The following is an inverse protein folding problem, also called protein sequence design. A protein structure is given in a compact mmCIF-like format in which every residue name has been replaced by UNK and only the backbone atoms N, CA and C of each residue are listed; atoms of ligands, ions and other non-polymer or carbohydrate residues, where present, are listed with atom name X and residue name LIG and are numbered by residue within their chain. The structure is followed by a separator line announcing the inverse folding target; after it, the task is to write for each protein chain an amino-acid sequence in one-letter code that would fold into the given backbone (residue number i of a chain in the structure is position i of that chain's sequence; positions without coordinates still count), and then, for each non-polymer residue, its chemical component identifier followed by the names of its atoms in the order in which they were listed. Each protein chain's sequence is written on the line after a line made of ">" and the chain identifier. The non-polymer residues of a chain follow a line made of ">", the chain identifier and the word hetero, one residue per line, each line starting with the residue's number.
data_IF_812794472447
#
_entry.id   IF_812794472447
#
_cell.length_a   1.000
_cell.length_b   1.000
_cell.length_c   1.000
_cell.angle_alpha   90.00
_cell.angle_beta   90.00
_cell.angle_gamma   90.00
#
_symmetry.space_group_name_H-M   'P 1'
#
loop_
_entity.id
_entity.type
_entity.pdbx_description
1 polymer ?
#
# COMPACT_ATOMS: atom_id res chain seq x y z
N UNK A 1 -15.17 -25.77 -9.85
CA UNK A 1 -15.91 -25.50 -8.58
C UNK A 1 -15.87 -24.06 -8.64
N UNK A 2 -17.16 -23.45 -8.69
CA UNK A 2 -17.28 -21.88 -8.73
C UNK A 2 -16.98 -21.70 -7.35
N UNK A 3 -15.43 -20.68 -7.79
CA UNK A 3 -15.65 -19.41 -6.49
C UNK A 3 -16.71 -18.84 -6.26
N UNK A 4 -17.26 -19.55 -4.91
CA UNK A 4 -18.46 -18.65 -4.89
C UNK A 4 -17.78 -17.36 -3.53
N UNK A 5 -18.29 -15.99 -3.95
CA UNK A 5 -17.61 -15.23 -3.23
C UNK A 5 -19.54 -14.75 -3.25
N UNK A 6 -19.41 -14.13 -1.65
CA UNK A 6 -20.40 -13.62 -1.56
C UNK A 6 -20.13 -12.18 -0.47
N UNK A 7 -20.78 -11.51 -0.42
CA UNK A 7 -20.35 -9.97 0.11
C UNK A 7 -21.47 -9.99 1.61
N UNK A 8 -20.27 -9.83 2.78
CA UNK A 8 -21.25 -9.45 4.01
C UNK A 8 -21.38 -7.96 4.90
N UNK A 9 -22.51 -7.34 4.02
CA UNK A 9 -22.44 -6.24 4.29
C UNK A 9 -22.48 -5.50 5.41
N UNK A 10 -22.22 -4.98 6.11
CA UNK A 10 -21.76 -4.89 7.65
C UNK A 10 -23.29 -4.26 8.21
N UNK A 11 -24.03 -4.98 9.11
CA UNK A 11 -25.46 -4.70 8.97
C UNK A 11 -25.18 -4.19 10.87
N UNK A 12 -25.63 -3.30 11.41
CA UNK A 12 -25.99 -2.73 12.24
C UNK A 12 -27.37 -3.28 13.21
N UNK A 13 -27.18 -3.84 14.36
CA UNK A 13 -28.29 -3.86 15.53
C UNK A 13 -27.86 -5.28 16.16
N UNK A 14 -28.76 -5.48 16.99
CA UNK A 14 -28.62 -6.68 17.77
C UNK A 14 -29.64 -7.93 17.69
N UNK A 15 -29.52 -9.10 17.62
CA UNK A 15 -30.57 -9.96 17.54
C UNK A 15 -31.14 -10.29 19.09
N UNK A 16 -32.66 -9.66 18.86
CA UNK A 16 -33.47 -10.01 19.85
C UNK A 16 -33.51 -11.00 20.80
N UNK A 17 -33.36 -11.23 22.26
CA UNK A 17 -33.25 -12.09 22.97
C UNK A 17 -34.27 -13.21 22.88
N UNK A 18 -35.81 -12.99 22.07
CA UNK A 18 -36.38 -14.35 21.94
C UNK A 18 -35.60 -14.61 20.53
N UNK A 19 -35.59 -14.46 19.97
CA UNK A 19 -34.77 -15.28 18.76
C UNK A 19 -32.84 -15.71 19.20
N UNK A 20 -32.62 -15.36 19.79
CA UNK A 20 -31.17 -15.74 20.41
C UNK A 20 -31.26 -16.82 21.78
N UNK A 21 -32.78 -17.13 22.48
CA UNK A 21 -32.69 -17.83 22.87
C UNK A 21 -33.16 -19.06 22.10
N UNK A 22 -34.21 -18.37 20.54
CA UNK A 22 -34.77 -19.89 19.92
C UNK A 22 -33.56 -20.70 19.27
N UNK A 23 -32.20 -19.36 18.74
CA UNK A 23 -31.00 -19.94 17.94
C UNK A 23 -30.22 -20.82 18.79
N UNK A 24 -30.52 -20.85 20.19
CA UNK A 24 -29.20 -21.51 20.88
C UNK A 24 -30.03 -22.89 21.05
N UNK A 25 -31.30 -23.10 21.26
CA UNK A 25 -32.10 -24.52 21.73
C UNK A 25 -31.76 -25.01 19.92
N UNK A 26 -32.66 -24.40 19.14
CA UNK A 26 -31.94 -25.30 17.59
C UNK A 26 -30.74 -25.31 17.07
N UNK A 27 -29.81 -24.48 17.39
CA UNK A 27 -28.13 -24.87 16.81
C UNK A 27 -27.70 -25.77 18.19
N UNK A 28 -28.20 -26.01 18.72
CA UNK A 28 -27.68 -26.80 20.44
C UNK A 28 -28.27 -28.49 19.67
N UNK A 29 -29.23 -28.08 19.19
CA UNK A 29 -30.60 -29.57 18.81
C UNK A 29 -29.36 -30.25 17.15
N UNK A 30 -29.44 -29.21 16.61
CA UNK A 30 -28.88 -29.64 15.30
C UNK A 30 -27.24 -30.09 15.07
N UNK A 31 -26.40 -29.08 16.29
CA UNK A 31 -25.35 -29.55 17.17
C UNK A 31 -24.71 -31.36 17.09
N UNK A 32 -25.93 -31.52 17.65
CA UNK A 32 -25.88 -32.62 18.96
C UNK A 32 -26.56 -33.57 17.57
N UNK A 33 -27.46 -33.81 16.69
CA UNK A 33 -27.92 -34.33 15.63
C UNK A 33 -26.61 -34.70 14.80
N UNK A 34 -25.91 -33.61 14.55
CA UNK A 34 -24.51 -34.02 13.69
C UNK A 34 -23.53 -34.79 14.35
N UNK A 35 -23.18 -34.49 15.66
CA UNK A 35 -22.49 -34.95 16.32
C UNK A 35 -23.05 -37.05 16.54
N UNK A 36 -24.36 -36.95 16.80
CA UNK A 36 -24.77 -37.86 16.74
C UNK A 36 -24.31 -39.05 15.53
N UNK A 37 -25.09 -38.21 14.48
CA UNK A 37 -25.05 -39.38 13.14
C UNK A 37 -23.73 -39.46 12.27
N UNK A 38 -22.75 -38.09 12.77
CA UNK A 38 -21.53 -38.26 11.65
C UNK A 38 -20.40 -37.72 12.34
N UNK A 39 -20.16 -37.67 13.36
CA UNK A 39 -19.32 -37.96 15.12
C UNK A 39 -18.88 -36.33 14.59
N UNK A 40 -18.06 -36.31 15.73
CA UNK A 40 -17.19 -34.87 16.02
C UNK A 40 -16.38 -34.20 14.63
N UNK A 41 -15.53 -34.71 13.84
CA UNK A 41 -14.89 -34.89 13.34
C UNK A 41 -15.66 -33.97 11.95
N UNK A 42 -16.77 -34.43 11.42
CA UNK A 42 -17.64 -33.96 10.43
C UNK A 42 -18.64 -32.86 10.91
N UNK A 43 -18.92 -32.50 11.96
CA UNK A 43 -19.12 -31.44 12.54
C UNK A 43 -17.98 -29.82 12.75
N UNK A 44 -16.76 -30.32 12.98
CA UNK A 44 -15.75 -29.55 12.73
C UNK A 44 -15.55 -29.13 10.79
N UNK A 45 -15.63 -30.05 10.16
CA UNK A 45 -15.16 -29.72 8.72
C UNK A 45 -16.39 -28.88 8.27
N UNK A 46 -17.93 -29.37 8.55
CA UNK A 46 -19.01 -28.57 8.43
C UNK A 46 -18.74 -27.08 8.64
N UNK A 47 -18.38 -26.87 10.22
CA UNK A 47 -18.06 -25.53 10.86
C UNK A 47 -16.83 -24.11 9.73
N UNK A 48 -15.81 -25.40 9.55
CA UNK A 48 -15.08 -24.83 8.54
C UNK A 48 -15.70 -24.31 7.29
N UNK A 49 -16.47 -24.56 6.54
CA UNK A 49 -17.29 -24.58 5.28
C UNK A 49 -17.71 -23.31 5.86
N UNK A 50 -17.77 -22.25 4.99
CA UNK A 50 -18.26 -21.01 4.64
C UNK A 50 -19.72 -21.30 4.49
N UNK A 51 -19.90 -21.94 3.43
CA UNK A 51 -21.38 -21.98 2.54
C UNK A 51 -22.32 -22.84 3.54
N UNK A 52 -21.62 -24.08 4.37
CA UNK A 52 -22.12 -24.60 5.46
C UNK A 52 -22.96 -23.71 6.89
N UNK A 53 -21.76 -22.80 7.11
CA UNK A 53 -21.97 -22.04 8.44
C UNK A 53 -23.10 -20.87 8.02
N UNK A 54 -23.03 -20.24 6.56
CA UNK A 54 -23.63 -19.26 6.47
C UNK A 54 -25.45 -20.24 5.97
N UNK A 55 -25.25 -20.96 5.43
CA UNK A 55 -26.60 -22.09 5.41
C UNK A 55 -27.30 -22.31 6.76
N UNK A 56 -26.41 -22.52 7.93
CA UNK A 56 -26.96 -22.62 9.17
C UNK A 56 -27.19 -21.77 9.95
N UNK A 57 -26.77 -20.26 10.10
CA UNK A 57 -27.33 -18.68 9.65
C UNK A 57 -28.57 -19.02 9.83
N UNK A 58 -28.94 -18.95 8.02
CA UNK A 58 -30.21 -18.99 7.82
C UNK A 58 -31.27 -19.82 8.23
N UNK A 59 -30.76 -20.98 8.41
CA UNK A 59 -31.91 -21.91 9.23
C UNK A 59 -32.23 -21.39 11.02
N UNK A 60 -31.48 -20.69 11.43
CA UNK A 60 -31.39 -20.27 12.41
C UNK A 60 -32.29 -19.00 12.65
N UNK A 61 -32.58 -18.31 11.54
CA UNK A 61 -33.38 -16.81 11.42
C UNK A 61 -32.96 -16.03 10.89
N UNK A 62 -31.29 -15.90 10.38
CA UNK A 62 -30.73 -14.38 10.08
C UNK A 62 -30.90 -14.52 9.19
N UNK A 63 -30.75 -13.41 8.54
CA UNK A 63 -30.49 -12.94 6.99
C UNK A 63 -29.50 -13.72 6.09
N UNK A 64 -29.72 -14.25 5.26
CA UNK A 64 -29.24 -14.44 4.24
C UNK A 64 -27.33 -13.78 3.79
N UNK A 65 -27.26 -12.70 3.70
CA UNK A 65 -26.33 -11.82 3.52
C UNK A 65 -25.94 -11.04 4.55
N UNK A 66 -26.55 -11.16 6.00
CA UNK A 66 -26.11 -11.03 6.73
C UNK A 66 -24.51 -10.81 7.52
N UNK A 67 -23.40 -9.70 7.79
CA UNK A 67 -22.27 -10.14 8.63
C UNK A 67 -22.92 -10.52 10.07
N UNK A 68 -23.88 -10.02 10.14
CA UNK A 68 -24.49 -10.61 11.85
C UNK A 68 -24.64 -12.13 12.04
N UNK A 69 -24.47 -12.59 10.81
CA UNK A 69 -24.37 -14.11 11.19
C UNK A 69 -23.87 -15.00 11.95
N UNK A 70 -22.10 -14.42 11.99
CA UNK A 70 -21.48 -15.08 11.89
C UNK A 70 -21.16 -14.87 13.55
N UNK A 71 -21.82 -13.53 14.37
CA UNK A 71 -21.26 -12.77 15.64
C UNK A 71 -22.15 -14.01 16.41
N UNK A 72 -23.88 -13.76 15.62
CA UNK A 72 -25.05 -14.33 16.34
C UNK A 72 -25.18 -15.71 16.72
N UNK A 73 -24.80 -16.29 15.13
CA UNK A 73 -24.79 -18.28 15.27
C UNK A 73 -23.47 -18.54 16.11
N UNK A 74 -22.29 -18.27 16.23
CA UNK A 74 -21.38 -18.75 17.32
C UNK A 74 -21.75 -18.12 18.86
N UNK A 75 -22.28 -16.82 18.71
CA UNK A 75 -22.48 -16.92 20.12
C UNK A 75 -23.87 -17.89 20.56
N UNK A 76 -24.96 -18.25 19.93
CA UNK A 76 -25.97 -18.98 20.27
C UNK A 76 -25.70 -20.50 20.48
N UNK A 77 -24.66 -20.55 19.55
CA UNK A 77 -24.00 -22.13 19.71
C UNK A 77 -22.36 -22.08 21.08
N UNK A 78 -21.93 -21.49 21.16
CA UNK A 78 -21.72 -21.12 22.12
C UNK A 78 -21.65 -21.00 23.99
N UNK A 79 -23.38 -21.08 23.61
CA UNK A 79 -24.16 -20.49 24.88
C UNK A 79 -25.34 -22.07 25.19
N UNK A 80 -25.71 -22.28 23.79
CA UNK A 80 -26.18 -23.73 24.24
C UNK A 80 -25.45 -25.29 24.21
N UNK A 81 -24.27 -25.74 23.21
CA UNK A 81 -22.80 -26.56 23.22
C UNK A 81 -22.29 -26.70 24.59
N UNK A 82 -21.70 -25.71 24.76
CA UNK A 82 -21.49 -25.98 25.68
C UNK A 82 -21.39 -26.24 27.53
N UNK A 83 -22.77 -26.03 27.57
CA UNK A 83 -23.51 -26.34 28.61
C UNK A 83 -23.65 -28.19 28.41
N UNK A 84 -23.46 -28.41 27.23
CA UNK A 84 -23.47 -30.07 27.28
C UNK A 84 -22.22 -30.76 26.45
N UNK A 85 -20.95 -29.68 26.58
CA UNK A 85 -19.81 -29.84 26.05
C UNK A 85 -19.26 -31.14 26.65
N UNK A 86 -19.53 -31.61 27.78
CA UNK A 86 -18.79 -33.22 27.94
C UNK A 86 -19.50 -34.19 27.98
N UNK A 87 -20.51 -34.17 26.99
CA UNK A 87 -21.07 -35.13 26.44
C UNK A 87 -21.22 -34.91 25.05
N UNK A 88 -20.91 -34.13 24.37
CA UNK A 88 -20.63 -33.91 22.96
C UNK A 88 -19.41 -33.97 22.50
N UNK A 89 -18.62 -33.71 23.74
CA UNK A 89 -16.96 -33.65 22.93
C UNK A 89 -17.00 -32.06 22.86
N UNK A 90 -17.77 -31.69 22.67
CA UNK A 90 -17.23 -30.14 21.45
C UNK A 90 -17.28 -28.74 22.60
N UNK A 91 -16.71 -28.05 22.56
CA UNK A 91 -16.18 -26.86 23.16
C UNK A 91 -16.11 -25.68 22.08
N UNK A 92 -16.89 -25.06 22.30
CA UNK A 92 -16.56 -23.20 21.31
C UNK A 92 -15.63 -22.27 22.55
N UNK A 93 -15.05 -21.39 22.09
CA UNK A 93 -14.06 -20.57 22.99
C UNK A 93 -14.00 -19.32 21.87
N UNK A 94 -14.40 -18.20 22.48
CA UNK A 94 -13.90 -16.86 22.24
C UNK A 94 -14.99 -16.33 21.94
N UNK A 95 -15.13 -15.06 20.43
CA UNK A 95 -16.42 -14.36 20.16
C UNK A 95 -15.69 -13.04 19.99
N UNK A 96 -17.03 -12.16 20.22
CA UNK A 96 -16.64 -10.79 19.79
C UNK A 96 -15.90 -9.60 20.77
N UNK A 97 -14.65 -8.75 20.60
CA UNK A 97 -14.39 -7.90 20.95
C UNK A 97 -13.94 -8.58 22.68
N UNK A 98 -13.98 -8.67 23.93
CA UNK A 98 -13.01 -8.62 24.59
C UNK A 98 -13.31 -10.23 25.16
N UNK A 99 -14.49 -10.77 24.33
CA UNK A 99 -14.55 -12.76 23.93
C UNK A 99 -13.44 -13.25 23.24
N UNK A 100 -12.96 -12.30 22.24
CA UNK A 100 -11.90 -12.95 21.59
C UNK A 100 -10.97 -12.97 22.51
N UNK A 101 -10.07 -11.93 23.42
CA UNK A 101 -8.96 -12.03 23.96
C UNK A 101 -9.22 -13.12 25.21
N UNK A 102 -10.07 -13.49 25.59
CA UNK A 102 -10.34 -14.50 26.46
C UNK A 102 -9.78 -15.74 26.23
N UNK A 103 -9.76 -15.93 24.27
CA UNK A 103 -9.98 -17.54 23.96
C UNK A 103 -8.72 -17.94 24.59
N UNK A 104 -7.74 -17.53 24.75
CA UNK A 104 -6.28 -18.73 25.42
C UNK A 104 -6.62 -19.29 26.64
N UNK A 105 -7.40 -18.49 27.53
CA UNK A 105 -7.61 -18.83 29.03
C UNK A 105 -8.62 -19.69 28.87
N UNK A 106 -10.00 -19.38 27.59
CA UNK A 106 -10.77 -20.66 27.84
C UNK A 106 -9.94 -21.99 27.57
N UNK A 107 -9.30 -21.98 26.36
CA UNK A 107 -8.37 -23.07 26.01
C UNK A 107 -7.56 -23.50 26.98
N UNK A 108 -6.75 -22.80 27.81
CA UNK A 108 -6.61 -23.50 28.79
C UNK A 108 -6.70 -24.65 30.01
N UNK A 109 -8.26 -23.64 30.11
CA UNK A 109 -9.19 -24.56 31.28
C UNK A 109 -9.64 -25.65 30.61
N UNK A 110 -10.01 -26.14 29.06
CA UNK A 110 -10.63 -27.23 28.57
C UNK A 110 -9.21 -28.08 28.86
N UNK A 111 -8.19 -27.46 28.05
CA UNK A 111 -7.08 -28.29 28.29
C UNK A 111 -7.06 -29.44 29.50
N UNK A 112 -7.06 -28.48 30.47
CA UNK A 112 -6.51 -28.87 31.72
C UNK A 112 -7.96 -29.83 32.26
N UNK A 113 -9.02 -30.27 31.69
CA UNK A 113 -10.43 -30.62 32.26
C UNK A 113 -10.15 -32.17 31.22
N UNK A 114 -8.78 -32.07 29.62
CA UNK A 114 -9.95 -33.02 29.14
C UNK A 114 -8.48 -33.69 28.69
N UNK A 115 -7.24 -33.24 29.10
CA UNK A 115 -5.55 -33.76 29.06
C UNK A 115 -4.79 -33.82 27.90
N UNK A 116 -5.79 -32.23 26.95
CA UNK A 116 -5.05 -32.17 25.51
C UNK A 116 -3.86 -30.70 26.08
N UNK A 117 -3.02 -30.73 24.90
CA UNK A 117 -2.14 -29.97 25.03
C UNK A 117 -2.61 -28.31 25.02
N UNK A 118 -2.24 -27.64 25.94
CA UNK A 118 -3.30 -26.15 25.95
C UNK A 118 -2.05 -25.15 25.18
N UNK A 119 -1.19 -25.67 25.27
CA UNK A 119 0.28 -24.35 24.50
C UNK A 119 0.26 -24.44 23.35
N UNK A 120 0.13 -25.84 22.72
CA UNK A 120 -0.01 -25.72 21.12
C UNK A 120 -1.39 -25.11 20.95
N UNK A 121 -2.65 -25.56 21.63
CA UNK A 121 -4.08 -24.91 21.55
C UNK A 121 -3.86 -23.46 21.55
N UNK A 122 -3.65 -22.91 22.45
CA UNK A 122 -3.33 -21.30 22.41
C UNK A 122 -2.05 -20.95 21.46
N UNK A 123 -1.44 -21.64 21.09
CA UNK A 123 -0.45 -21.02 19.75
C UNK A 123 -1.18 -21.13 18.57
N UNK A 124 -1.81 -22.60 18.48
CA UNK A 124 -2.80 -22.38 16.86
C UNK A 124 -3.64 -20.71 16.82
N UNK A 125 -4.66 -20.64 18.10
CA UNK A 125 -5.82 -19.43 17.86
C UNK A 125 -4.90 -18.32 17.69
N UNK A 126 -3.56 -18.04 18.39
CA UNK A 126 -3.19 -16.84 18.66
C UNK A 126 -2.58 -16.92 16.95
N UNK A 127 -1.88 -17.94 16.46
CA UNK A 127 -1.35 -18.20 15.11
C UNK A 127 -2.35 -17.70 14.13
N UNK A 128 -3.86 -18.02 13.86
CA UNK A 128 -4.87 -18.53 13.41
C UNK A 128 -5.24 -16.60 13.48
N UNK A 129 -4.87 -15.91 13.91
CA UNK A 129 -5.49 -14.58 14.26
C UNK A 129 -4.63 -13.75 13.65
N UNK A 130 -3.65 -13.71 13.89
CA UNK A 130 -2.75 -12.95 13.52
C UNK A 130 -2.14 -13.18 12.48
N UNK A 131 -2.49 -14.42 11.36
CA UNK A 131 -2.29 -14.04 9.82
C UNK A 131 -3.38 -13.13 9.60
N UNK A 132 -4.21 -13.72 9.78
CA UNK A 132 -5.80 -13.02 9.19
C UNK A 132 -5.68 -11.83 9.30
N UNK A 133 -5.11 -11.23 10.79
CA UNK A 133 -4.94 -9.75 10.63
C UNK A 133 -3.80 -8.97 10.21
N UNK A 134 -2.80 -9.33 10.17
CA UNK A 134 -1.45 -9.04 9.73
C UNK A 134 -0.44 -9.66 8.48
N UNK A 135 -0.71 -10.72 8.26
CA UNK A 135 -0.18 -11.45 7.22
C UNK A 135 -1.07 -11.21 5.90
N UNK A 136 -2.32 -10.95 6.15
CA UNK A 136 -2.99 -10.56 4.90
C UNK A 136 -3.38 -9.36 5.04
N UNK A 137 -3.02 -8.16 4.45
CA UNK A 137 -3.18 -6.94 4.25
C UNK A 137 -4.06 -6.52 3.44
N UNK A 138 -5.62 -6.97 3.60
CA UNK A 138 -6.59 -6.68 2.66
C UNK A 138 -7.56 -5.52 2.74
N UNK A 139 -7.10 -4.48 3.88
CA UNK A 139 -8.13 -3.82 4.65
C UNK A 139 -8.65 -4.10 5.76
N UNK A 140 -9.16 -5.68 6.05
CA UNK A 140 -10.18 -5.84 7.29
C UNK A 140 -9.24 -5.89 8.21
N UNK A 141 -10.22 -5.43 9.85
CA UNK A 141 -9.96 -5.72 10.99
C UNK A 141 -10.68 -6.77 11.61
N UNK A 142 -9.72 -7.47 12.01
CA UNK A 142 -10.23 -8.65 13.28
C UNK A 142 -11.05 -8.05 14.20
N UNK A 143 -12.16 -8.36 14.68
CA UNK A 143 -13.02 -7.98 15.73
C UNK A 143 -13.62 -9.25 16.41
N UNK A 144 -13.39 -10.63 15.80
CA UNK A 144 -14.09 -11.29 16.07
C UNK A 144 -13.31 -12.62 15.85
N UNK A 145 -13.48 -13.68 16.71
CA UNK A 145 -11.98 -14.60 16.94
C UNK A 145 -13.11 -15.64 17.38
N UNK A 146 -13.39 -17.20 17.06
CA UNK A 146 -14.09 -18.41 17.69
C UNK A 146 -13.34 -19.43 17.05
N UNK A 147 -13.11 -20.18 18.37
CA UNK A 147 -12.21 -21.52 18.27
C UNK A 147 -13.33 -22.63 18.84
N UNK A 148 -13.65 -23.35 17.92
CA UNK A 148 -14.16 -24.74 17.90
C UNK A 148 -13.40 -25.58 18.11
N UNK A 149 -13.49 -26.57 18.84
CA UNK A 149 -12.62 -27.75 19.35
C UNK A 149 -13.03 -28.97 19.90
N UNK A 150 -12.78 -29.79 19.74
CA UNK A 150 -13.25 -31.44 19.52
C UNK A 150 -12.21 -31.63 21.17
N UNK A 151 -12.86 -32.73 21.60
CA UNK A 151 -11.72 -32.98 22.96
C UNK A 151 -10.68 -34.31 22.18
N UNK A 152 -10.87 -34.68 20.92
CA UNK A 152 -9.94 -35.59 19.77
C UNK A 152 -9.35 -34.39 19.49
N UNK A 153 -9.29 -33.13 19.68
CA UNK A 153 -7.37 -32.25 19.36
C UNK A 153 -7.94 -31.61 18.17
N UNK A 154 -9.31 -31.99 16.91
CA UNK A 154 -9.30 -31.24 16.11
C UNK A 154 -10.01 -30.17 16.27
N UNK A 155 -9.67 -29.01 15.80
CA UNK A 155 -10.49 -27.75 15.62
C UNK A 155 -10.48 -26.99 14.73
N UNK A 156 -11.42 -26.21 14.36
CA UNK A 156 -11.65 -25.33 13.50
C UNK A 156 -11.86 -23.88 14.23
N UNK A 157 -11.31 -22.59 13.36
CA UNK A 157 -11.42 -21.56 13.65
C UNK A 157 -12.12 -20.57 12.70
N UNK A 158 -13.30 -19.77 12.78
CA UNK A 158 -14.07 -18.89 11.99
C UNK A 158 -13.81 -17.65 12.81
N UNK A 159 -13.14 -16.20 12.05
CA UNK A 159 -13.18 -15.29 12.49
C UNK A 159 -13.92 -14.15 11.67
N UNK A 160 -13.70 -12.82 11.62
CA UNK A 160 -14.52 -11.83 11.10
C UNK A 160 -13.74 -10.82 11.14
N UNK A 161 -13.30 -10.21 10.06
CA UNK A 161 -12.33 -8.32 9.62
C UNK A 161 -13.82 -7.60 9.48
N UNK A 162 -13.55 -6.43 9.82
CA UNK A 162 -14.49 -5.31 9.52
C UNK A 162 -13.48 -4.59 8.25
N UNK A 163 -13.97 -3.76 7.48
CA UNK A 163 -13.57 -2.59 6.61
C UNK A 163 -14.52 -1.35 6.81
N UNK A 164 -14.46 -0.48 7.35
CA UNK A 164 -15.58 0.56 7.62
C UNK A 164 -15.23 1.48 6.60
N UNK A 165 -14.18 1.62 6.02
CA UNK A 165 -14.30 2.79 4.83
C UNK A 165 -15.16 1.90 3.70
N UNK A 166 -15.58 0.60 3.39
CA UNK A 166 -16.14 0.03 2.60
C UNK A 166 -17.36 -0.63 2.97
N UNK A 167 -17.73 -0.90 4.09
CA UNK A 167 -18.83 -1.14 4.60
C UNK A 167 -19.08 -2.73 5.05
N UNK A 168 -18.08 -3.46 4.78
CA UNK A 168 -18.13 -4.89 4.46
C UNK A 168 -17.74 -5.80 5.91
N UNK A 169 -18.59 -6.55 5.80
CA UNK A 169 -17.04 -7.88 6.60
C UNK A 169 -16.48 -8.52 5.22
N UNK A 170 -14.99 -9.29 6.26
CA UNK A 170 -14.73 -10.92 5.73
C UNK A 170 -14.70 -11.55 6.58
N UNK A 171 -14.97 -12.95 6.28
CA UNK A 171 -15.17 -13.90 7.26
C UNK A 171 -13.50 -15.13 6.53
N UNK A 172 -12.99 -15.39 7.82
CA UNK A 172 -11.91 -16.63 7.29
C UNK A 172 -12.30 -17.71 8.34
N UNK A 173 -12.19 -18.79 7.64
CA UNK A 173 -11.86 -19.96 8.09
C UNK A 173 -10.86 -20.87 7.84
N UNK A 174 -10.60 -21.38 8.98
CA UNK A 174 -9.57 -22.15 9.25
C UNK A 174 -9.89 -24.25 9.72
N UNK A 175 -9.38 -25.15 9.28
CA UNK A 175 -9.77 -26.39 9.65
C UNK A 175 -8.26 -26.63 10.03
N UNK A 176 -7.94 -27.46 11.45
CA UNK A 176 -7.11 -27.99 11.66
C UNK A 176 -6.06 -29.21 11.19
N UNK A 177 -6.71 -30.21 10.15
CA UNK A 177 -6.81 -31.06 9.45
C UNK A 177 -5.95 -30.90 8.02
N UNK A 178 -6.37 -29.68 7.75
CA UNK A 178 -6.27 -29.26 6.26
C UNK A 178 -4.87 -28.38 6.14
N UNK A 179 -4.39 -27.80 7.70
CA UNK A 179 -3.12 -27.21 7.65
C UNK A 179 -1.94 -27.71 7.66
N UNK A 180 -1.10 -27.31 7.00
CA UNK A 180 0.61 -28.28 6.90
C UNK A 180 1.57 -26.86 7.27
N UNK A 181 1.29 -25.37 7.15
CA UNK A 181 1.35 -24.50 7.33
C UNK A 181 0.69 -23.63 7.96
N UNK A 182 1.01 -22.52 9.13
CA UNK A 182 0.41 -21.28 9.27
C UNK A 182 0.28 -20.35 8.38
N UNK A 183 1.68 -20.17 7.97
CA UNK A 183 2.00 -18.97 7.23
C UNK A 183 2.03 -19.01 5.12
N UNK A 184 1.71 -20.49 4.66
CA UNK A 184 1.73 -20.71 3.47
C UNK A 184 -0.21 -21.37 3.43
N UNK A 185 -0.85 -20.40 2.47
CA UNK A 185 -2.03 -20.85 2.08
C UNK A 185 -2.87 -21.55 3.05
N UNK A 186 -2.63 -20.87 4.24
CA UNK A 186 -3.52 -21.76 5.55
C UNK A 186 -4.84 -21.90 5.28
N UNK A 187 -5.59 -20.99 4.96
CA UNK A 187 -7.12 -21.18 5.21
C UNK A 187 -7.78 -21.82 3.83
N UNK A 188 -8.66 -22.58 4.69
CA UNK A 188 -9.64 -23.55 4.14
C UNK A 188 -10.43 -22.36 3.04
N UNK A 189 -10.69 -21.67 3.46
CA UNK A 189 -11.55 -20.73 3.02
C UNK A 189 -11.52 -18.96 3.65
N UNK A 190 -11.40 -17.91 2.46
CA UNK A 190 -11.75 -16.70 3.09
C UNK A 190 -12.95 -15.50 1.61
N UNK A 191 -13.51 -15.37 2.87
CA UNK A 191 -14.79 -15.07 2.04
C UNK A 191 -15.04 -13.36 2.12
N UNK A 192 -15.01 -12.59 0.59
CA UNK A 192 -15.19 -11.56 0.38
C UNK A 192 -14.94 -11.37 -0.68
N UNK A 193 -15.50 -10.36 -1.65
CA UNK A 193 -15.23 -9.30 -2.75
C UNK A 193 -13.55 -9.43 -3.09
N UNK A 194 -12.79 -10.07 -4.15
CA UNK A 194 -11.79 -9.46 -4.56
C UNK A 194 -11.51 -7.94 -5.20
N UNK A 195 -10.57 -7.58 -4.18
CA UNK A 195 -10.23 -5.89 -4.26
C UNK A 195 -9.06 -5.65 -4.87
N UNK A 196 -8.99 -6.47 -6.00
CA UNK A 196 -7.39 -6.03 -6.66
C UNK A 196 -6.46 -6.64 -6.07
N UNK A 197 -5.24 -6.03 -6.14
CA UNK A 197 -3.83 -6.84 -5.61
C UNK A 197 -3.93 -6.35 -4.21
N UNK A 198 -3.71 -7.45 -3.47
CA UNK A 198 -3.09 -7.11 -2.02
C UNK A 198 -1.67 -7.56 -1.56
N UNK A 199 -1.17 -6.90 -0.39
CA UNK A 199 -0.17 -7.74 -0.19
C UNK A 199 -0.22 -8.91 1.12
N UNK A 200 -0.58 -9.93 0.23
CA UNK A 200 -0.76 -11.25 1.00
C UNK A 200 0.59 -12.06 1.34
N UNK A 201 0.94 -12.14 2.59
CA UNK A 201 2.09 -12.81 2.75
C UNK A 201 2.51 -14.47 3.17
N UNK A 202 1.10 -14.86 3.18
CA UNK A 202 0.61 -16.11 3.02
C UNK A 202 0.41 -16.71 1.83
N UNK A 203 0.80 -15.74 0.83
CA UNK A 203 0.78 -16.39 -0.68
C UNK A 203 1.98 -17.59 -0.92
N UNK A 204 1.86 -18.81 -1.79
CA UNK A 204 3.15 -19.28 -2.19
C UNK A 204 4.03 -18.73 -2.68
N UNK A 205 3.92 -17.57 -3.43
CA UNK A 205 4.74 -16.77 -4.11
C UNK A 205 5.30 -15.66 -3.57
N UNK A 206 5.14 -16.10 -1.78
CA UNK A 206 5.54 -14.88 -0.95
C UNK A 206 6.91 -15.32 -0.53
N UNK A 207 7.64 -16.33 -0.42
CA UNK A 207 8.90 -16.68 0.26
C UNK A 207 9.72 -15.74 -0.10
N UNK A 208 10.48 -15.20 -0.84
CA UNK A 208 10.86 -13.53 -1.25
C UNK A 208 11.11 -12.53 0.06
N UNK A 209 9.68 -12.18 -0.25
CA UNK A 209 9.09 -11.14 0.95
C UNK A 209 9.39 -11.63 2.40
N UNK A 210 8.84 -12.78 2.80
CA UNK A 210 8.84 -13.19 3.68
C UNK A 210 10.56 -13.51 4.41
N UNK A 211 11.49 -13.73 3.63
CA UNK A 211 12.71 -13.49 4.12
C UNK A 211 13.52 -12.29 3.71
N UNK A 212 12.47 -11.65 3.06
CA UNK A 212 13.41 -10.43 2.98
C UNK A 212 13.07 -9.22 4.40
N UNK A 213 11.71 -9.54 4.65
CA UNK A 213 10.91 -8.95 6.12
C UNK A 213 12.09 -9.20 7.53
N UNK A 214 12.37 -10.80 7.36
CA UNK A 214 12.92 -11.60 8.67
C UNK A 214 14.38 -11.30 8.11
N UNK A 215 14.63 -10.76 7.27
CA UNK A 215 16.34 -9.74 7.36
C UNK A 215 16.90 -8.76 7.49
N UNK A 216 15.35 -7.88 7.55
CA UNK A 216 15.49 -6.50 7.75
C UNK A 216 14.97 -6.81 9.26
N UNK A 217 14.49 -7.40 9.85
CA UNK A 217 14.55 -7.66 11.65
C UNK A 217 16.04 -8.07 11.62
N UNK A 218 16.94 -8.36 11.36
CA UNK A 218 18.39 -8.63 11.70
C UNK A 218 19.08 -7.64 11.47
N UNK A 219 19.14 -6.92 10.72
CA UNK A 219 20.07 -6.01 10.11
C UNK A 219 20.05 -4.35 11.18
N UNK A 220 21.06 -3.77 11.25
CA UNK A 220 21.73 -2.81 11.82
C UNK A 220 20.54 -1.72 12.37
N UNK A 221 19.76 -1.36 13.01
CA UNK A 221 18.69 -0.13 12.92
C UNK A 221 19.27 1.26 12.59
N UNK A 222 20.40 1.29 12.44
CA UNK A 222 21.12 2.70 12.29
C UNK A 222 21.27 2.40 10.72
N UNK A 223 21.74 1.43 9.93
CA UNK A 223 21.49 1.30 8.34
C UNK A 223 20.16 1.39 7.82
N UNK A 224 18.94 1.06 8.77
CA UNK A 224 17.91 0.91 8.27
C UNK A 224 17.17 2.33 8.51
N UNK A 225 17.47 3.34 9.24
CA UNK A 225 17.13 4.99 9.94
C UNK A 225 17.76 5.71 9.04
N UNK A 226 19.49 5.05 8.27
CA UNK A 226 19.97 6.03 7.38
C UNK A 226 19.07 5.73 6.56
N UNK A 227 19.01 4.80 5.59
CA UNK A 227 18.35 4.32 4.35
C UNK A 227 16.94 4.97 4.55
N UNK A 228 15.55 4.91 5.49
CA UNK A 228 14.72 5.43 5.64
C UNK A 228 14.70 7.00 5.32
N UNK A 229 15.47 7.69 6.32
CA UNK A 229 15.65 8.81 6.16
C UNK A 229 16.03 9.40 4.72
N UNK A 230 16.43 8.68 3.82
CA UNK A 230 16.85 9.19 1.87
C UNK A 230 15.46 8.91 1.58
N UNK A 231 14.07 8.63 1.99
CA UNK A 231 12.73 8.68 2.05
C UNK A 231 11.93 9.97 2.20
N UNK A 232 12.66 10.57 3.02
CA UNK A 232 11.62 11.74 3.54
C UNK A 232 12.18 13.14 2.91
N UNK A 233 11.42 13.92 2.58
CA UNK A 233 11.41 15.18 2.26
C UNK A 233 11.16 15.98 3.14
N UNK A 234 11.89 16.99 3.68
CA UNK A 234 12.02 17.83 4.35
C UNK A 234 10.55 18.94 4.21
N UNK A 235 10.55 19.67 5.40
CA UNK A 235 8.83 20.13 5.46
C UNK A 235 8.57 21.01 5.27
N UNK A 236 9.58 22.12 4.91
CA UNK A 236 9.53 22.93 3.99
C UNK A 236 9.74 23.49 2.41
N UNK A 237 9.55 24.09 2.16
CA UNK A 237 8.70 24.04 0.30
C UNK A 237 10.13 25.10 -0.17
N UNK A 238 10.97 25.72 -0.03
CA UNK A 238 12.02 26.48 -0.93
C UNK A 238 13.20 25.45 -0.98
N UNK A 239 13.73 25.78 -1.57
CA UNK A 239 14.74 24.67 -2.24
C UNK A 239 15.75 25.74 -1.95
N UNK A 240 17.20 24.75 -1.11
CA UNK A 240 18.03 25.27 -0.87
C UNK A 240 19.26 24.46 -1.48
N UNK A 241 20.69 24.95 -0.98
CA UNK A 241 21.44 24.80 -2.00
C UNK A 241 22.39 23.16 -1.35
N UNK A 242 21.62 22.71 -0.21
CA UNK A 242 21.69 21.64 0.79
C UNK A 242 20.41 20.25 0.13
N UNK A 243 19.96 21.31 -0.40
CA UNK A 243 19.02 20.09 -1.18
C UNK A 243 19.19 20.02 -2.50
N UNK A 244 20.09 20.06 -3.24
CA UNK A 244 20.66 20.46 -4.56
C UNK A 244 22.01 19.88 -4.99
N UNK A 245 22.29 19.22 -5.53
CA UNK A 245 23.55 18.37 -6.22
C UNK A 245 24.00 19.85 -6.74
N UNK A 246 24.67 20.90 -6.37
CA UNK A 246 25.74 22.12 -7.15
C UNK A 246 26.07 21.57 -8.52
N UNK A 247 27.30 20.73 -8.54
CA UNK A 247 27.76 20.48 -9.55
C UNK A 247 26.68 19.64 -10.82
N UNK A 248 26.26 19.05 -10.66
CA UNK A 248 25.05 18.53 -11.54
C UNK A 248 23.75 19.13 -11.85
N UNK A 249 23.02 20.52 -10.68
CA UNK A 249 22.65 21.42 -11.39
C UNK A 249 23.12 22.40 -12.28
N UNK A 250 24.31 23.02 -11.96
CA UNK A 250 25.19 23.98 -12.52
C UNK A 250 25.48 23.04 -14.07
N UNK A 251 25.92 22.19 -14.26
CA UNK A 251 26.03 21.48 -15.78
C UNK A 251 24.61 21.47 -16.56
N UNK A 252 23.66 20.97 -16.04
CA UNK A 252 22.18 21.14 -16.48
C UNK A 252 22.19 22.67 -17.21
N UNK A 253 22.66 23.80 -16.02
CA UNK A 253 22.17 25.52 -16.75
C UNK A 253 23.40 25.77 -17.59
N UNK A 254 24.70 25.38 -17.27
CA UNK A 254 25.69 25.62 -18.58
C UNK A 254 25.26 24.77 -19.45
N UNK A 255 25.01 23.89 -19.82
CA UNK A 255 24.72 23.42 -21.05
C UNK A 255 23.61 24.10 -21.90
N UNK A 256 22.73 24.42 -20.98
CA UNK A 256 21.71 25.91 -21.54
C UNK A 256 22.05 26.79 -22.14
N UNK A 257 23.21 27.11 -21.15
CA UNK A 257 23.69 28.83 -21.96
C UNK A 257 25.00 28.23 -22.98
N UNK A 258 25.49 27.47 -23.00
CA UNK A 258 27.00 27.10 -23.27
C UNK A 258 26.79 26.05 -24.61
N UNK A 259 26.12 26.24 -25.65
CA UNK A 259 26.10 25.06 -27.05
C UNK A 259 26.89 24.91 -27.44
N UNK A 260 28.01 25.24 -27.24
CA UNK A 260 29.28 24.71 -27.88
C UNK A 260 29.39 23.49 -27.57
N UNK A 261 29.16 22.80 -26.33
CA UNK A 261 29.33 21.02 -25.63
C UNK A 261 28.07 20.35 -26.53
N UNK A 262 27.13 20.63 -27.46
CA UNK A 262 26.22 20.00 -28.10
C UNK A 262 26.89 19.82 -29.40
N UNK A 263 26.62 18.62 -30.38
CA UNK A 263 26.23 18.37 -31.42
C UNK A 263 25.92 19.21 -32.50
N UNK A 264 26.39 20.18 -33.77
CA UNK A 264 25.55 20.61 -34.26
C UNK A 264 24.37 20.00 -34.94
N UNK A 265 24.70 18.46 -35.09
CA UNK A 265 23.10 17.82 -35.65
C UNK A 265 22.17 17.55 -34.72
N UNK A 266 22.32 17.33 -32.97
CA UNK A 266 21.41 17.66 -32.39
C UNK A 266 20.83 19.15 -32.18
N UNK A 267 21.54 20.12 -32.12
CA UNK A 267 21.07 21.34 -32.02
C UNK A 267 20.08 21.61 -33.33
N UNK A 268 20.73 21.62 -34.28
CA UNK A 268 19.97 21.50 -35.76
C UNK A 268 18.33 20.29 -35.82
N UNK A 269 18.15 19.02 -34.75
CA UNK A 269 17.20 18.42 -34.87
C UNK A 269 16.07 19.49 -33.60
N UNK A 270 16.92 19.99 -32.73
CA UNK A 270 16.29 20.68 -31.31
C UNK A 270 15.69 22.38 -31.98
N UNK A 271 15.81 22.50 -33.25
CA UNK A 271 15.02 23.94 -33.64
C UNK A 271 14.27 24.24 -32.86
N UNK A 272 14.29 26.04 -33.27
CA UNK A 272 13.44 26.76 -32.28
C UNK A 272 12.88 26.50 -30.81
N UNK A 273 14.23 25.92 -30.19
CA UNK A 273 14.51 25.58 -28.77
C UNK A 273 15.87 26.50 -28.17
N UNK A 274 14.99 27.65 -27.36
CA UNK A 274 15.71 28.69 -26.68
C UNK A 274 16.13 27.71 -25.40
N UNK A 275 17.04 28.76 -24.67
CA UNK A 275 18.18 28.27 -23.79
C UNK A 275 17.27 27.65 -22.45
N UNK A 276 16.12 28.54 -22.05
CA UNK A 276 15.09 28.00 -20.92
C UNK A 276 14.66 26.82 -21.56
N UNK A 277 14.41 26.65 -22.14
CA UNK A 277 13.32 25.01 -22.85
C UNK A 277 14.55 24.18 -22.71
N UNK A 278 16.06 24.56 -23.41
CA UNK A 278 16.69 23.01 -22.96
C UNK A 278 16.92 23.11 -22.00
N UNK A 279 17.36 23.80 -21.30
CA UNK A 279 17.60 23.55 -19.64
C UNK A 279 16.58 22.97 -19.11
N UNK A 280 15.23 22.74 -19.56
CA UNK A 280 13.66 22.13 -18.96
C UNK A 280 14.29 20.72 -19.84
N UNK A 281 14.79 20.54 -21.15
CA UNK A 281 14.92 19.34 -21.69
C UNK A 281 15.60 18.32 -21.47
N UNK A 282 16.85 19.37 -20.94
CA UNK A 282 18.30 18.45 -20.25
C UNK A 282 17.35 17.58 -19.23
N UNK A 283 17.08 18.34 -17.97
CA UNK A 283 16.58 17.52 -16.71
C UNK A 283 15.17 17.00 -16.92
N UNK A 284 14.37 16.76 -18.14
CA UNK A 284 13.40 15.76 -18.44
C UNK A 284 14.24 15.13 -19.40
N UNK A 285 15.35 14.90 -20.33
CA UNK A 285 16.08 14.12 -20.66
C UNK A 285 16.62 13.25 -19.51
N UNK A 286 17.50 13.27 -18.17
CA UNK A 286 17.98 12.93 -17.42
C UNK A 286 16.61 11.99 -15.92
N UNK A 287 15.33 12.16 -16.62
CA UNK A 287 14.38 11.91 -16.15
C UNK A 287 13.81 10.71 -16.61
N UNK A 288 14.40 10.73 -18.05
CA UNK A 288 14.11 9.72 -19.06
C UNK A 288 15.16 8.55 -18.93
N UNK A 289 16.32 8.46 -18.81
CA UNK A 289 17.77 8.30 -19.56
C UNK A 289 18.67 7.75 -18.25
N UNK A 290 18.40 8.67 -17.08
CA UNK A 290 19.00 8.70 -15.98
C UNK A 290 18.96 7.29 -15.44
N UNK A 291 20.16 6.70 -14.54
CA UNK A 291 20.27 5.73 -13.50
C UNK A 291 19.48 6.19 -12.18
N UNK A 292 19.04 5.37 -11.33
CA UNK A 292 18.63 5.48 -9.82
C UNK A 292 19.64 6.48 -8.96
N UNK A 293 20.62 6.41 -9.49
CA UNK A 293 21.57 7.13 -8.66
C UNK A 293 21.58 8.55 -8.82
N UNK A 294 20.75 9.11 -9.83
CA UNK A 294 20.40 10.29 -10.37
C UNK A 294 19.67 11.48 -9.40
N UNK A 295 18.83 10.25 -8.88
CA UNK A 295 17.73 10.71 -7.99
C UNK A 295 17.80 11.08 -6.51
N UNK A 296 18.98 10.90 -6.02
CA UNK A 296 18.75 11.38 -4.70
C UNK A 296 19.15 12.95 -4.24
N UNK A 297 18.91 13.97 -5.20
CA UNK A 297 18.66 15.19 -5.11
C UNK A 297 17.69 15.70 -5.83
N UNK A 298 15.82 14.99 -5.66
CA UNK A 298 14.94 15.54 -6.41
C UNK A 298 14.77 16.74 -6.41
N UNK A 299 15.58 17.66 -5.42
CA UNK A 299 14.68 19.30 -5.43
C UNK A 299 15.29 19.82 -6.53
N UNK A 300 16.50 19.34 -7.25
CA UNK A 300 17.32 19.76 -8.30
C UNK A 300 16.54 20.02 -9.69
N UNK A 301 15.26 18.72 -9.79
CA UNK A 301 14.06 18.98 -10.84
C UNK A 301 13.31 19.39 -10.47
N UNK A 302 12.93 20.43 -10.15
CA UNK A 302 12.11 22.12 -9.71
C UNK A 302 12.64 22.70 -10.74
N UNK A 303 14.36 22.78 -11.03
CA UNK A 303 14.39 23.72 -11.66
C UNK A 303 14.42 23.65 -13.39
N UNK A 304 13.73 22.46 -13.49
CA UNK A 304 13.29 22.12 -14.88
C UNK A 304 11.78 23.26 -15.32
N UNK A 305 10.86 23.17 -14.65
CA UNK A 305 9.96 24.34 -14.65
C UNK A 305 9.24 24.88 -13.76
N UNK A 306 10.50 25.33 -12.66
CA UNK A 306 9.76 25.96 -11.47
C UNK A 306 8.77 25.09 -10.20
N UNK A 307 7.91 25.91 -9.50
CA UNK A 307 7.00 25.11 -9.11
C UNK A 307 6.07 25.85 -8.49
N UNK A 308 4.17 24.99 -8.54
CA UNK A 308 3.38 25.47 -8.45
C UNK A 308 2.99 26.66 -7.84
N UNK A 309 4.14 26.79 -6.32
CA UNK A 309 3.43 27.42 -5.16
C UNK A 309 4.90 28.55 -5.07
N UNK A 310 5.36 28.53 -6.14
CA UNK A 310 6.62 29.12 -6.39
C UNK A 310 8.37 29.43 -6.04
N UNK A 311 8.23 28.01 -5.86
CA UNK A 311 9.66 27.60 -5.40
C UNK A 311 9.95 26.48 -6.16
N UNK A 312 11.49 26.01 -7.06
CA UNK A 312 12.25 27.65 -6.80
C UNK A 312 11.85 28.75 -7.08
N UNK A 313 10.97 29.01 -8.29
CA UNK A 313 10.46 30.22 -9.01
C UNK A 313 9.23 29.73 -9.56
N UNK A 314 8.41 30.89 -10.05
CA UNK A 314 7.20 30.39 -10.52
C UNK A 314 7.30 29.73 -12.49
N UNK A 315 5.70 28.83 -12.40
CA UNK A 315 5.89 27.90 -13.46
C UNK A 315 5.90 28.90 -15.07
N UNK A 316 6.91 28.81 -15.68
CA UNK A 316 7.31 29.24 -16.83
C UNK A 316 6.65 28.60 -17.83
N UNK A 317 5.09 28.82 -18.10
CA UNK A 317 4.30 28.38 -18.85
C UNK A 317 4.50 27.77 -20.21
N UNK A 318 5.03 29.53 -20.70
CA UNK A 318 5.55 28.90 -22.14
C UNK A 318 6.72 28.40 -22.62
N UNK A 319 7.89 28.14 -21.43
CA UNK A 319 9.11 27.40 -21.58
C UNK A 319 8.10 25.68 -21.77
N UNK A 320 7.32 25.71 -20.86
CA UNK A 320 6.39 24.11 -20.36
C UNK A 320 6.01 23.67 -21.62
N UNK A 321 5.39 24.67 -22.45
CA UNK A 321 4.24 24.60 -23.47
C UNK A 321 5.16 23.77 -24.75
N UNK A 322 6.81 24.76 -25.13
CA UNK A 322 7.77 24.43 -25.59
C UNK A 322 8.31 23.26 -25.50
N UNK A 323 8.43 22.31 -24.16
CA UNK A 323 9.19 21.62 -23.95
C UNK A 323 8.14 20.18 -24.37
N UNK A 324 7.11 20.51 -24.09
CA UNK A 324 5.82 19.44 -24.18
C UNK A 324 5.72 19.24 -25.84
N UNK A 325 5.60 20.31 -26.70
CA UNK A 325 5.98 20.23 -27.61
C UNK A 325 6.75 19.82 -28.40
N UNK A 326 8.63 20.28 -28.11
CA UNK A 326 9.52 19.20 -28.24
C UNK A 326 9.72 17.74 -28.56
N UNK A 327 9.26 17.33 -26.95
CA UNK A 327 8.87 16.00 -26.54
C UNK A 327 7.52 14.64 -27.68
N UNK A 328 6.32 16.02 -27.80
CA UNK A 328 5.46 15.45 -28.55
C UNK A 328 5.98 15.13 -29.82
N UNK A 329 6.61 16.42 -30.74
CA UNK A 329 6.80 16.12 -32.35
C UNK A 329 8.27 14.62 -32.47
N UNK A 330 9.27 14.57 -30.98
CA UNK A 330 10.11 13.55 -31.29
C UNK A 330 9.59 12.23 -30.91
N UNK A 331 8.24 11.75 -30.65
CA UNK A 331 7.52 11.01 -30.19
C UNK A 331 6.75 10.71 -30.82
N UNK A 332 6.28 11.24 -31.84
CA UNK A 332 5.98 11.20 -33.41
C UNK A 332 6.23 10.75 -34.60
N UNK A 333 7.44 11.40 -34.77
CA UNK A 333 8.29 11.07 -35.39
C UNK A 333 8.96 10.09 -35.15
N UNK A 334 9.62 9.27 -33.77
CA UNK A 334 9.69 7.85 -33.65
C UNK A 334 9.15 6.65 -33.63
N UNK A 335 7.80 7.45 -33.86
CA UNK A 335 6.66 6.50 -34.23
C UNK A 335 6.42 6.21 -35.33
N UNK A 336 7.30 6.94 -36.15
CA UNK A 336 7.14 7.36 -37.77
C UNK A 336 8.47 6.20 -38.38
N UNK A 337 9.06 5.88 -37.44
CA UNK A 337 10.37 5.29 -37.71
C UNK A 337 11.50 6.19 -37.81
N UNK A 338 11.51 7.63 -37.32
CA UNK A 338 12.29 8.61 -37.41
C UNK A 338 12.58 8.91 -35.91
N UNK A 339 14.28 8.56 -36.03
CA UNK A 339 14.37 8.06 -34.10
C UNK A 339 15.54 9.28 -34.19
N UNK A 340 15.78 10.47 -35.30
CA UNK A 340 16.84 11.14 -34.85
C UNK A 340 16.56 12.10 -33.71
N UNK A 341 15.23 13.27 -33.74
CA UNK A 341 14.89 13.16 -32.82
C UNK A 341 14.93 13.08 -31.41
N UNK A 342 14.53 12.19 -31.57
CA UNK A 342 14.47 11.45 -29.92
C UNK A 342 15.78 10.98 -29.32
N UNK A 343 16.60 10.70 -30.07
CA UNK A 343 18.12 10.85 -30.37
C UNK A 343 18.77 11.68 -29.65
N UNK A 344 18.33 12.83 -30.07
CA UNK A 344 19.18 14.61 -29.53
C UNK A 344 18.64 14.42 -28.50
N UNK A 345 17.18 14.40 -27.79
CA UNK A 345 17.17 14.00 -26.46
C UNK A 345 17.55 13.40 -25.54
N UNK A 346 17.82 12.00 -25.96
CA UNK A 346 18.93 11.31 -25.38
C UNK A 346 20.38 11.80 -25.03
N UNK A 347 20.83 12.61 -26.43
CA UNK A 347 22.29 13.72 -26.02
C UNK A 347 22.55 14.41 -25.23
N UNK A 348 21.62 14.66 -24.99
CA UNK A 348 21.16 16.38 -23.87
C UNK A 348 21.74 15.19 -22.41
N UNK A 349 21.27 14.66 -21.65
CA UNK A 349 21.76 13.80 -21.08
C UNK A 349 22.88 13.53 -20.84
N UNK A 350 23.55 12.85 -21.77
CA UNK A 350 24.83 12.33 -22.38
C UNK A 350 25.92 13.86 -21.90
N UNK A 351 25.24 14.58 -22.72
CA UNK A 351 26.03 16.12 -22.76
C UNK A 351 26.00 16.45 -20.90
N UNK A 352 25.28 16.59 -20.88
CA UNK A 352 25.41 17.30 -19.08
C UNK A 352 25.98 16.30 -18.36
N UNK A 353 26.29 14.83 -18.77
CA UNK A 353 26.78 13.73 -17.83
C UNK A 353 28.57 14.32 -17.86
N UNK A 354 29.08 14.64 -19.58
CA UNK A 354 30.15 15.08 -19.81
C UNK A 354 30.72 16.19 -18.77
N UNK A 355 29.97 17.26 -19.05
CA UNK A 355 30.14 18.84 -18.16
C UNK A 355 29.94 18.35 -17.17
N UNK A 356 29.50 17.84 -16.51
CA UNK A 356 29.41 17.58 -15.11
C UNK A 356 30.73 16.87 -14.13
N UNK A 357 31.48 16.57 -15.64
CA UNK A 357 32.66 15.74 -14.94
C UNK A 357 33.87 17.01 -14.51
N UNK A 358 34.18 17.51 -15.07
CA UNK A 358 34.76 19.14 -15.29
C UNK A 358 34.50 20.41 -14.33
N UNK A 359 32.95 20.15 -14.07
CA UNK A 359 31.96 21.89 -13.56
C UNK A 359 32.38 21.65 -12.01
N UNK A 360 32.80 22.75 -11.77
CA UNK A 360 32.95 23.52 -10.38
C UNK A 360 31.74 24.46 -10.14
N UNK A 361 30.88 23.96 -9.20
CA UNK A 361 30.61 24.74 -8.40
C UNK A 361 30.75 25.77 -7.99
N UNK A 362 30.16 27.32 -7.97
CA UNK A 362 29.86 28.30 -7.34
C UNK A 362 29.08 28.37 -6.00
N UNK A 363 29.03 29.59 -5.55
CA UNK A 363 28.34 30.23 -4.49
C UNK A 363 26.97 31.04 -4.52
N UNK A 364 26.86 30.83 -5.82
CA UNK A 364 25.74 31.94 -6.01
C UNK A 364 24.11 31.16 -6.77
N UNK A 365 24.08 30.04 -5.76
CA UNK A 365 23.03 29.53 -5.56
C UNK A 365 21.62 30.42 -5.50
N UNK A 366 21.47 31.42 -4.72
CA UNK A 366 20.41 32.32 -3.99
C UNK A 366 20.23 33.12 -5.23
N UNK A 367 21.56 33.72 -5.64
CA UNK A 367 21.13 34.59 -7.39
C UNK A 367 20.96 34.08 -8.22
N UNK A 368 20.99 33.07 -8.42
CA UNK A 368 20.38 31.70 -9.43
C UNK A 368 18.95 32.29 -9.28
N UNK A 369 18.47 31.41 -8.35
CA UNK A 369 17.25 31.77 -7.79
C UNK A 369 16.58 33.17 -7.67
N UNK A 370 17.11 34.19 -7.28
CA UNK A 370 16.32 35.29 -7.19
C UNK A 370 16.26 35.92 -8.60
N UNK A 371 17.19 35.69 -9.67
CA UNK A 371 17.08 35.98 -11.12
C UNK A 371 15.95 35.18 -11.59
N UNK A 372 15.91 33.82 -11.78
CA UNK A 372 15.09 32.96 -11.80
C UNK A 372 13.39 33.91 -11.50
N UNK A 373 13.14 34.26 -10.65
CA UNK A 373 12.28 34.61 -9.59
C UNK A 373 12.06 36.05 -11.11
N UNK A 374 13.03 36.94 -10.74
CA UNK A 374 13.10 38.14 -11.68
C UNK A 374 12.17 38.05 -13.04
N UNK A 375 12.72 36.65 -13.75
CA UNK A 375 12.53 36.75 -15.15
C UNK A 375 11.44 36.47 -15.33
N UNK A 376 10.65 35.35 -14.53
CA UNK A 376 9.96 34.52 -14.38
C UNK A 376 8.54 35.20 -15.75
N UNK A 377 8.00 36.08 -14.87
CA UNK A 377 7.15 36.92 -15.58
C UNK A 377 7.40 36.81 -17.26
N UNK A 378 8.65 37.13 -17.60
CA UNK A 378 9.21 37.04 -19.34
C UNK A 378 8.76 35.95 -20.29
N UNK A 379 8.42 34.66 -19.33
CA UNK A 379 7.60 33.77 -19.84
C UNK A 379 6.61 32.98 -18.93
N UNK A 380 6.14 33.80 -18.99
CA UNK A 380 4.52 33.47 -18.36
C UNK A 380 4.37 32.62 -17.43
N UNK A 381 5.07 33.01 -16.41
CA UNK A 381 5.30 32.62 -14.56
C UNK A 381 4.20 32.51 -13.84
N UNK A 382 3.78 31.39 -13.85
CA UNK A 382 2.54 31.09 -12.67
C UNK A 382 2.23 30.38 -11.66
N UNK A 383 1.47 30.81 -10.46
CA UNK A 383 1.74 29.86 -9.18
C UNK A 383 0.38 30.03 -8.96
N UNK A 384 -0.45 29.10 -7.94
CA UNK A 384 -1.30 28.83 -7.75
C UNK A 384 -1.70 30.58 -6.35
N UNK A 385 -1.38 30.98 -6.80
CA UNK A 385 -1.16 32.56 -5.91
C UNK A 385 -1.26 33.68 -7.25
N UNK A 386 -1.04 33.18 -8.82
CA UNK A 386 -1.70 34.18 -9.56
C UNK A 386 -0.36 34.48 -10.40
N UNK A 387 -0.02 35.59 -11.06
CA UNK A 387 0.49 35.37 -12.21
C UNK A 387 1.96 36.43 -11.97
N UNK A 388 3.26 35.99 -12.06
CA UNK A 388 4.15 36.71 -11.92
C UNK A 388 4.55 38.07 -12.89
N UNK A 389 4.82 39.08 -11.63
CA UNK A 389 5.04 40.89 -12.15
C UNK A 389 5.93 40.98 -12.51
N UNK A 390 6.27 41.66 -13.07
CA UNK A 390 7.47 42.53 -13.82
C UNK A 390 8.22 43.00 -12.18
N UNK A 391 9.15 42.90 -12.00
CA UNK A 391 9.61 43.99 -10.82
C UNK A 391 9.46 45.57 -10.99
N UNK A 392 9.05 46.13 -9.60
CA UNK A 392 9.04 47.37 -9.54
C UNK A 392 10.47 48.33 -10.07
N UNK A 393 10.44 48.96 -11.24
CA UNK A 393 11.77 49.77 -11.23
C UNK A 393 12.37 50.57 -9.79
N UNK A 394 13.29 50.33 -8.99
CA UNK A 394 13.81 51.22 -8.84
C UNK A 394 14.34 52.20 -9.04
N UNK A 395 14.33 53.68 -9.20
CA UNK A 395 14.56 54.75 -9.95
C UNK A 395 16.10 55.24 -9.91
N UNK A 396 16.83 54.55 -10.70
CA UNK A 396 18.28 54.98 -10.39
C UNK A 396 19.50 53.72 -10.64
N UNK A 397 19.27 52.88 -11.03
CA UNK A 397 20.35 51.16 -11.19
C UNK A 397 20.52 51.13 -12.63
N UNK A 398 21.44 51.88 -13.25
CA UNK A 398 21.74 51.95 -14.77
C UNK A 398 22.91 50.40 -14.45
N UNK A 399 22.65 49.35 -14.44
CA UNK A 399 24.11 48.55 -14.25
C UNK A 399 24.75 48.29 -15.43
N UNK A 400 25.45 48.57 -15.53
CA UNK A 400 26.59 48.28 -16.60
C UNK A 400 26.98 46.79 -16.68
N UNK A 401 26.47 46.35 -18.37
CA UNK A 401 26.50 45.66 -18.73
C UNK A 401 28.34 45.54 -19.36
N UNK A 402 29.23 45.24 -18.99
CA UNK A 402 30.59 45.02 -19.07
C UNK A 402 31.69 46.35 -19.33
#
# INVERSE_FOLDING_TARGET
>A
MSRSYADLPLHYGHVPKWLYERMSLLGGAIVEAVVMEYGKSALIQRMSDPAWFQSLGCVLGMDWHSSGITTSVLGSLKQSVNKKSQELGIYICGGKGKHSRATPQELYRIASSTGMDGDTLVKSSKLAAKVDNTAIQDGYQIYLHSFILSDEGEWAVIQQGMNDGNGYARRYHWHSPTISSFVEEPHTFVYGRNKGQILNLTHKDASETKLGVLNITKENPDLILKEARKIFMPAHHDVRSQNVNLKRLGAALALAHEQEQLDMESLLLLEGVGPRTLQSLVLVSEVIHGTPSRFDDPARYSFAHGGKDGHPFPVPTKTYDEAIATLDKAIQLAKLGHKEKNEAIKGLYNAAMKLEKDFIPNDNFNELIEKERQESWKYGGKTVFGDATPPKELPGSQMKLF
#
